data_IF_105380747633
#
_entry.id   IF_105380747633
#
_cell.length_a   1.000
_cell.length_b   1.000
_cell.length_c   1.000
_cell.angle_alpha   90.00
_cell.angle_beta   90.00
_cell.angle_gamma   90.00
#
_symmetry.space_group_name_H-M   'P 1'
#
loop_
_entity.id
_entity.type
_entity.pdbx_description
1 polymer ?
#
# COMPACT_ATOMS: atom_id res chain seq x y z
N UNK A 1 -23.69 -12.59 17.57
CA UNK A 1 -22.83 -12.51 18.67
C UNK A 1 -22.00 -11.55 18.11
N UNK A 2 -22.24 -10.47 18.97
CA UNK A 2 -21.36 -8.97 18.24
C UNK A 2 -19.98 -8.86 19.47
N UNK A 3 -19.06 -9.32 18.60
CA UNK A 3 -17.55 -8.99 18.95
C UNK A 3 -17.00 -7.88 19.13
N UNK A 4 -16.97 -6.78 20.00
CA UNK A 4 -16.32 -5.56 19.92
C UNK A 4 -14.55 -5.56 19.94
N UNK A 5 -14.12 -5.38 18.33
CA UNK A 5 -13.20 -5.24 18.45
C UNK A 5 -12.46 -3.84 19.37
N UNK A 6 -11.77 -4.48 20.23
CA UNK A 6 -11.05 -3.46 20.98
C UNK A 6 -9.81 -2.81 20.39
N UNK A 7 -9.62 -1.57 20.06
CA UNK A 7 -7.99 -0.91 19.97
C UNK A 7 -7.22 -1.91 20.84
N UNK A 8 -6.72 -2.70 19.76
CA UNK A 8 -5.27 -3.60 20.37
C UNK A 8 -3.98 -2.89 20.64
N UNK A 9 -3.88 -2.15 21.70
CA UNK A 9 -2.70 -1.79 21.45
C UNK A 9 -1.49 -2.62 21.18
N UNK A 10 -0.80 -2.43 20.26
CA UNK A 10 0.32 -3.36 19.39
C UNK A 10 1.71 -3.07 20.34
N UNK A 11 2.11 -4.36 20.79
CA UNK A 11 3.26 -4.69 21.37
C UNK A 11 4.50 -3.96 21.37
N UNK A 12 4.94 -3.54 20.00
CA UNK A 12 6.03 -2.48 20.21
C UNK A 12 6.03 -1.33 20.14
N UNK A 13 5.10 -0.29 20.76
CA UNK A 13 5.49 1.01 21.05
C UNK A 13 6.51 1.07 22.44
N UNK A 14 6.43 -0.39 23.20
CA UNK A 14 6.90 -0.10 24.07
C UNK A 14 8.74 -0.54 24.01
N UNK A 15 9.33 -0.77 23.00
CA UNK A 15 10.90 -1.15 22.83
C UNK A 15 11.58 0.31 22.44
N UNK A 16 11.44 1.09 22.92
CA UNK A 16 11.97 2.40 22.58
C UNK A 16 12.34 3.34 23.99
N UNK A 17 12.09 2.89 25.33
CA UNK A 17 12.89 3.20 26.62
C UNK A 17 13.92 2.09 26.27
N UNK A 18 15.13 2.78 26.91
CA UNK A 18 16.14 2.05 27.35
C UNK A 18 16.69 2.35 28.58
N UNK A 19 16.69 1.72 29.71
CA UNK A 19 17.37 1.63 30.95
C UNK A 19 18.09 2.67 31.09
N UNK A 20 17.87 4.14 31.49
CA UNK A 20 18.50 4.93 32.28
C UNK A 20 19.24 4.05 33.59
N UNK A 21 20.37 4.26 33.66
CA UNK A 21 21.38 4.08 34.57
C UNK A 21 20.97 5.14 36.10
N UNK A 22 21.15 4.60 36.91
CA UNK A 22 20.98 5.45 38.18
C UNK A 22 22.06 6.48 38.85
N UNK A 23 21.19 7.94 38.98
CA UNK A 23 22.13 8.83 39.09
C UNK A 23 22.53 8.82 40.48
N UNK A 24 24.34 9.04 41.01
CA UNK A 24 24.53 8.87 42.13
C UNK A 24 24.54 10.40 42.75
N UNK A 25 24.21 10.57 43.86
CA UNK A 25 23.77 11.94 44.45
C UNK A 25 25.14 13.16 44.50
N UNK A 26 24.30 14.19 43.68
CA UNK A 26 25.59 15.35 43.99
C UNK A 26 24.12 16.01 44.53
N UNK A 27 24.18 17.36 45.77
CA UNK A 27 23.53 18.06 45.65
C UNK A 27 23.75 19.05 45.49
N UNK A 28 23.18 20.15 44.81
CA UNK A 28 23.07 21.80 43.99
C UNK A 28 22.46 22.32 44.48
N UNK A 29 22.63 23.62 45.14
CA UNK A 29 21.56 24.32 45.39
C UNK A 29 20.63 25.14 44.73
N UNK A 30 19.58 25.11 45.38
CA UNK A 30 18.04 25.74 44.88
C UNK A 30 18.12 26.63 44.02
N UNK A 31 18.84 27.56 44.18
CA UNK A 31 18.86 29.16 43.16
C UNK A 31 19.68 29.24 42.12
N UNK A 32 20.67 27.72 41.71
CA UNK A 32 21.07 27.68 40.32
C UNK A 32 20.39 27.55 39.53
N UNK A 33 19.71 26.34 40.23
CA UNK A 33 18.92 25.26 39.20
C UNK A 33 17.62 26.30 38.40
N UNK A 34 17.21 27.35 38.90
CA UNK A 34 16.13 28.26 38.49
C UNK A 34 16.74 29.08 37.24
N UNK A 35 17.42 29.65 37.16
CA UNK A 35 18.29 30.30 36.21
C UNK A 35 18.93 29.19 35.35
N UNK A 36 19.48 27.82 35.32
CA UNK A 36 19.06 27.07 34.21
C UNK A 36 18.40 26.54 33.82
N UNK A 37 17.13 26.20 34.58
CA UNK A 37 15.53 26.23 33.64
C UNK A 37 15.32 27.49 33.25
N UNK A 38 15.11 28.39 33.07
CA UNK A 38 14.75 29.70 32.50
C UNK A 38 15.42 29.35 31.57
N UNK A 39 17.04 29.13 31.27
CA UNK A 39 17.70 29.67 30.18
C UNK A 39 17.57 27.94 29.09
N UNK A 40 17.15 26.90 30.00
CA UNK A 40 17.13 25.90 28.93
C UNK A 40 15.53 25.95 28.72
N UNK A 41 14.59 26.45 29.12
CA UNK A 41 13.46 26.74 28.43
C UNK A 41 13.41 27.57 27.40
N UNK A 42 14.07 29.04 27.34
CA UNK A 42 14.29 29.80 26.39
C UNK A 42 15.05 29.08 25.21
N UNK A 43 16.23 28.43 25.37
CA UNK A 43 16.56 27.96 24.41
C UNK A 43 16.10 26.94 23.48
N UNK A 44 15.25 25.91 24.44
CA UNK A 44 14.14 25.22 23.83
C UNK A 44 13.06 25.82 22.96
N UNK A 45 12.98 26.75 23.38
CA UNK A 45 11.90 27.66 22.99
C UNK A 45 12.33 28.67 21.43
N UNK A 46 13.42 28.87 21.60
CA UNK A 46 14.56 29.21 20.11
C UNK A 46 14.45 28.96 19.67
N UNK A 47 15.43 27.07 19.79
CA UNK A 47 15.34 25.81 18.84
C UNK A 47 13.93 25.62 18.22
N UNK A 48 12.75 25.68 19.08
CA UNK A 48 11.44 25.18 18.95
C UNK A 48 10.94 26.34 17.68
N UNK A 49 11.62 27.37 17.20
CA UNK A 49 10.96 28.42 16.58
C UNK A 49 12.27 28.25 15.13
N UNK A 50 13.40 27.72 15.44
CA UNK A 50 14.04 27.43 14.30
C UNK A 50 13.74 26.56 13.41
N UNK A 51 13.63 25.00 13.62
CA UNK A 51 12.84 24.38 13.45
C UNK A 51 11.65 24.45 12.94
N UNK A 52 11.00 25.67 12.31
CA UNK A 52 9.83 25.13 11.37
C UNK A 52 9.96 24.02 10.42
N UNK A 53 10.48 22.55 10.68
CA UNK A 53 9.81 21.49 9.48
C UNK A 53 9.23 21.70 8.79
N UNK A 54 8.75 21.52 7.62
CA UNK A 54 7.49 21.63 6.59
C UNK A 54 6.93 20.72 7.20
N UNK A 55 5.39 21.29 7.30
CA UNK A 55 4.80 19.81 7.80
C UNK A 55 4.92 18.77 7.33
N UNK A 56 4.98 17.79 7.73
CA UNK A 56 5.37 16.50 7.21
C UNK A 56 4.05 16.07 6.48
N UNK A 57 4.62 15.09 5.48
CA UNK A 57 3.19 15.15 4.47
C UNK A 57 2.46 14.28 5.14
N UNK A 58 1.11 14.18 5.58
CA UNK A 58 -0.24 13.08 5.88
C UNK A 58 0.16 12.00 5.18
N UNK A 59 0.43 10.85 5.71
CA UNK A 59 0.55 9.13 5.17
C UNK A 59 -0.71 9.35 4.44
N UNK A 60 -1.23 8.57 3.58
CA UNK A 60 -2.01 8.17 2.54
C UNK A 60 -3.14 7.40 3.29
N UNK A 61 -2.76 6.63 4.63
CA UNK A 61 -3.65 6.44 5.32
C UNK A 61 -4.29 7.05 6.00
N UNK A 62 -4.17 7.94 6.71
CA UNK A 62 -5.01 9.05 7.09
C UNK A 62 -5.76 9.97 6.38
N UNK A 63 -5.25 10.13 4.89
CA UNK A 63 -5.69 10.65 4.03
C UNK A 63 -7.09 9.61 3.65
N UNK A 64 -6.85 8.08 3.70
CA UNK A 64 -7.64 7.01 3.29
C UNK A 64 -8.60 7.25 4.33
N UNK A 65 -9.24 7.42 5.43
CA UNK A 65 -9.61 7.93 6.39
C UNK A 65 -10.28 9.11 6.53
N UNK A 66 -10.58 9.88 5.66
CA UNK A 66 -11.07 11.24 5.22
C UNK A 66 -12.76 10.65 5.26
N UNK A 67 -13.13 11.67 5.62
CA UNK A 67 -14.85 11.51 5.54
C UNK A 67 -15.58 11.93 4.07
N UNK A 68 -14.59 12.84 3.48
CA UNK A 68 -14.93 13.21 2.15
C UNK A 68 -13.63 13.00 1.22
N UNK A 69 -13.60 11.71 -0.25
CA UNK A 69 -12.88 11.77 -0.64
C UNK A 69 -13.63 11.64 -2.23
N UNK A 70 -13.13 12.24 -2.92
CA UNK A 70 -14.00 13.93 -4.16
C UNK A 70 -12.73 13.31 -5.59
N UNK A 71 -13.37 13.02 -6.42
CA UNK A 71 -12.52 13.64 -7.90
C UNK A 71 -13.42 14.55 -8.59
N UNK A 72 -12.60 16.39 -8.82
CA UNK A 72 -12.97 17.29 -9.13
C UNK A 72 -12.31 17.68 -10.06
N UNK A 73 -13.21 18.63 -10.58
CA UNK A 73 -12.87 19.67 -11.18
C UNK A 73 -12.56 21.30 -10.77
N UNK A 74 -11.47 21.85 -10.81
CA UNK A 74 -11.50 23.22 -10.43
C UNK A 74 -12.34 24.20 -11.21
N UNK A 75 -12.87 25.08 -10.83
CA UNK A 75 -13.85 26.03 -11.33
C UNK A 75 -13.26 27.43 -11.60
N UNK A 76 -12.99 27.60 -10.19
CA UNK A 76 -12.40 29.02 -9.68
C UNK A 76 -11.56 28.58 -8.91
N UNK A 77 -10.59 29.56 -8.09
CA UNK A 77 -10.12 29.75 -7.02
C UNK A 77 -9.88 31.28 -6.86
N UNK A 78 -9.83 31.36 -4.88
CA UNK A 78 -9.62 32.57 -4.71
C UNK A 78 -8.88 33.10 -3.51
N UNK A 79 -7.94 33.76 -3.68
CA UNK A 79 -6.94 33.78 -2.06
C UNK A 79 -7.63 34.85 -1.27
N UNK A 80 -7.75 34.53 0.04
CA UNK A 80 -8.38 35.34 1.23
C UNK A 80 -7.45 35.58 2.30
N UNK A 81 -6.20 35.87 2.39
CA UNK A 81 -5.15 36.23 3.68
C UNK A 81 -6.44 35.96 5.24
N UNK A 82 -6.19 35.12 6.19
CA UNK A 82 -6.84 34.67 7.43
C UNK A 82 -5.72 36.14 8.51
N UNK A 83 -4.50 35.64 8.41
CA UNK A 83 -3.74 36.53 8.70
C UNK A 83 -2.36 37.01 8.27
N UNK A 84 -1.24 37.77 8.62
CA UNK A 84 0.02 38.02 8.01
C UNK A 84 1.08 36.58 7.32
N UNK A 85 0.59 35.27 7.79
CA UNK A 85 1.31 34.37 7.66
C UNK A 85 0.21 33.07 7.34
N UNK A 86 -1.12 33.38 7.27
CA UNK A 86 -2.05 32.00 6.60
C UNK A 86 -2.63 32.62 5.83
N UNK A 87 -2.34 32.09 4.44
CA UNK A 87 -3.58 32.17 3.59
C UNK A 87 -4.66 31.32 2.95
N UNK A 88 -5.82 31.54 2.81
CA UNK A 88 -7.27 30.67 2.94
C UNK A 88 -7.29 30.73 1.28
N UNK A 89 -6.99 29.67 0.42
CA UNK A 89 -7.19 29.51 -0.73
C UNK A 89 -8.66 28.70 -1.01
N UNK A 90 -9.59 29.10 -1.66
CA UNK A 90 -11.00 28.62 -1.89
C UNK A 90 -11.12 28.35 -3.45
N UNK A 91 -11.23 26.92 -3.16
CA UNK A 91 -11.54 26.73 -4.75
C UNK A 91 -13.12 26.30 -4.73
N UNK A 92 -13.55 26.79 -5.81
CA UNK A 92 -15.06 26.18 -6.52
C UNK A 92 -14.70 25.07 -7.11
N UNK A 93 -15.21 24.25 -7.11
CA UNK A 93 -15.22 22.26 -7.88
C UNK A 93 -16.45 22.27 -8.46
N UNK A 94 -16.49 21.32 -9.21
CA UNK A 94 -17.53 20.32 -9.57
C UNK A 94 -16.95 18.92 -9.07
N UNK A 95 -17.85 18.26 -8.90
CA UNK A 95 -17.89 16.67 -8.42
C UNK A 95 -17.86 15.65 -9.49
N UNK A 96 -17.01 15.25 -9.62
CA UNK A 96 -16.92 14.04 -11.01
C UNK A 96 -17.15 12.81 -10.30
N UNK A 97 -16.55 12.40 -9.05
CA UNK A 97 -16.90 11.30 -8.44
C UNK A 97 -16.70 10.98 -6.94
N UNK A 98 -17.40 10.61 -6.64
CA UNK A 98 -17.79 10.11 -5.18
C UNK A 98 -17.11 8.99 -5.01
N UNK A 99 -16.39 8.88 -3.93
CA UNK A 99 -15.81 7.49 -3.65
C UNK A 99 -15.94 7.60 -2.03
N UNK A 100 -15.93 8.32 -1.04
CA UNK A 100 -16.53 8.76 0.28
C UNK A 100 -16.83 9.65 0.37
N UNK A 101 -18.23 10.11 0.49
CA UNK A 101 -18.69 11.56 0.85
C UNK A 101 -20.49 11.48 1.17
N UNK A 102 -21.11 11.20 2.51
CA UNK A 102 -22.72 11.17 2.50
C UNK A 102 -22.85 12.91 1.89
N UNK A 103 -24.37 12.92 1.42
CA UNK A 103 -24.94 14.03 0.97
C UNK A 103 -24.13 14.83 -0.49
N UNK A 104 -23.52 13.79 -0.87
CA UNK A 104 -22.49 14.68 -2.18
C UNK A 104 -23.07 13.68 -3.47
N UNK A 105 -22.85 14.19 -4.68
CA UNK A 105 -23.41 13.53 -5.84
C UNK A 105 -22.15 14.15 -7.04
N UNK A 106 -22.35 13.43 -7.73
CA UNK A 106 -21.52 13.72 -9.35
C UNK A 106 -22.66 14.89 -10.28
N UNK A 107 -21.41 15.87 -10.18
CA UNK A 107 -22.01 17.27 -10.93
C UNK A 107 -22.45 18.70 -9.70
N UNK A 108 -22.27 17.99 -8.71
CA UNK A 108 -22.83 19.19 -7.25
C UNK A 108 -21.19 19.90 -7.67
N UNK A 109 -21.68 21.12 -7.03
CA UNK A 109 -20.71 22.21 -6.66
C UNK A 109 -20.78 22.70 -5.27
N UNK A 110 -19.35 22.83 -5.07
CA UNK A 110 -19.30 22.90 -3.87
C UNK A 110 -17.83 23.95 -3.44
N UNK A 111 -17.84 24.51 -2.44
CA UNK A 111 -16.46 25.39 -2.01
C UNK A 111 -15.07 24.20 -0.94
N UNK A 112 -14.28 24.14 -1.71
CA UNK A 112 -12.73 23.76 -0.95
C UNK A 112 -11.89 24.73 -0.65
N UNK A 113 -11.27 24.58 0.82
CA UNK A 113 -10.57 25.57 1.51
C UNK A 113 -9.56 25.29 2.07
N UNK A 114 -8.15 25.70 1.39
CA UNK A 114 -6.76 25.10 1.39
C UNK A 114 -6.42 26.14 2.40
N UNK A 115 -5.62 25.61 3.62
CA UNK A 115 -4.78 26.65 4.00
C UNK A 115 -3.39 26.36 3.99
N UNK A 116 -2.84 27.46 3.32
CA UNK A 116 -1.01 27.88 2.85
C UNK A 116 -0.24 29.09 4.17
N UNK A 117 1.13 28.31 4.36
CA UNK A 117 1.57 29.14 5.39
C UNK A 117 2.28 29.75 4.61
N UNK A 118 2.57 31.09 5.07
CA UNK A 118 3.83 31.81 4.39
C UNK A 118 4.54 31.28 4.74
N UNK A 119 6.10 31.15 4.55
CA UNK A 119 7.41 31.86 5.12
C UNK A 119 8.08 32.42 5.53
N UNK A 120 8.31 32.68 6.74
CA UNK A 120 8.96 34.05 6.91
C UNK A 120 10.07 34.57 5.83
N UNK A 121 10.45 35.89 6.01
CA UNK A 121 11.16 36.65 5.14
C UNK A 121 12.33 35.81 5.44
N UNK A 122 13.11 35.70 4.36
CA UNK A 122 14.30 34.92 4.35
C UNK A 122 15.05 33.12 4.47
N UNK A 123 13.44 32.44 5.08
CA UNK A 123 13.63 30.79 4.92
C UNK A 123 13.76 30.96 3.35
N UNK A 124 15.28 30.03 3.11
CA UNK A 124 15.04 29.31 1.39
C UNK A 124 13.72 28.61 1.43
N UNK A 125 12.81 28.56 0.76
CA UNK A 125 11.98 27.39 0.50
C UNK A 125 13.18 26.35 0.10
N UNK A 126 13.29 25.00 0.99
CA UNK A 126 13.71 23.79 0.00
C UNK A 126 12.52 23.35 -0.90
N UNK A 127 13.22 23.84 -2.10
CA UNK A 127 12.70 23.24 -3.52
C UNK A 127 11.94 22.07 -3.15
N UNK A 128 11.56 21.64 -2.27
CA UNK A 128 10.63 20.05 -1.84
C UNK A 128 9.39 19.84 -2.10
N UNK A 129 8.72 19.53 -2.74
CA UNK A 129 7.44 18.94 -2.90
C UNK A 129 6.03 20.30 -2.91
N UNK A 130 6.55 20.81 -4.24
CA UNK A 130 5.24 21.85 -4.66
C UNK A 130 4.20 21.02 -4.83
N UNK A 131 4.00 19.95 -4.66
CA UNK A 131 2.84 19.62 -4.84
C UNK A 131 2.55 19.04 -6.64
N UNK A 132 1.94 18.50 -6.63
CA UNK A 132 1.58 17.87 -8.40
C UNK A 132 1.03 18.84 -9.29
N UNK A 133 0.39 20.11 -8.74
CA UNK A 133 0.03 20.96 -9.45
C UNK A 133 1.07 22.05 -9.65
N UNK A 134 0.34 22.88 -11.04
CA UNK A 134 0.61 24.15 -11.05
C UNK A 134 0.67 25.08 -10.75
N UNK A 135 -0.51 25.57 -10.05
CA UNK A 135 -0.95 26.31 -9.01
C UNK A 135 -0.08 26.92 -8.33
N UNK A 136 -0.38 28.14 -7.76
CA UNK A 136 0.11 28.12 -6.69
C UNK A 136 0.55 27.29 -5.28
N UNK A 137 1.85 27.43 -4.76
CA UNK A 137 1.77 26.42 -3.43
C UNK A 137 1.78 24.88 -3.73
N UNK A 138 2.01 25.00 -5.61
CA UNK A 138 1.39 23.34 -5.96
C UNK A 138 -0.47 23.20 -5.74
N UNK A 139 -1.10 23.74 -5.63
CA UNK A 139 -2.74 23.59 -5.39
C UNK A 139 -2.84 23.40 -7.19
N UNK A 140 -4.07 23.05 -7.30
CA UNK A 140 -4.72 22.84 -8.79
C UNK A 140 -5.30 24.43 -8.94
N UNK A 141 -4.84 24.73 -10.09
CA UNK A 141 -5.43 25.76 -10.76
C UNK A 141 -6.67 25.73 -11.52
N UNK A 142 -7.61 26.62 -11.66
CA UNK A 142 -8.83 26.70 -12.75
C UNK A 142 -8.98 25.37 -13.77
N UNK A 143 -9.70 24.91 -13.94
CA UNK A 143 -9.37 23.27 -14.84
C UNK A 143 -8.94 22.42 -14.52
N UNK A 144 -8.02 22.20 -13.66
CA UNK A 144 -7.24 21.02 -13.27
C UNK A 144 -8.22 20.28 -12.78
N UNK A 145 -8.12 19.16 -13.21
CA UNK A 145 -8.90 17.37 -12.00
C UNK A 145 -7.70 17.06 -11.14
N UNK A 146 -8.25 17.21 -9.60
CA UNK A 146 -8.10 16.82 -8.52
C UNK A 146 -8.65 15.55 -8.03
N UNK A 147 -8.01 14.98 -7.37
CA UNK A 147 -8.50 13.99 -6.25
C UNK A 147 -8.44 14.82 -5.09
N UNK A 148 -9.39 15.15 -4.17
CA UNK A 148 -9.31 15.17 -2.56
C UNK A 148 -9.72 14.74 -1.48
N UNK A 149 -8.59 14.91 -0.26
CA UNK A 149 -9.43 14.53 0.66
C UNK A 149 -9.71 15.41 1.76
N UNK A 150 -10.98 15.26 2.46
CA UNK A 150 -11.50 16.54 3.19
C UNK A 150 -12.36 16.01 4.14
N UNK A 151 -12.22 16.98 5.26
CA UNK A 151 -12.99 17.33 6.36
C UNK A 151 -14.22 18.32 6.56
N UNK A 152 -15.09 18.46 6.86
CA UNK A 152 -16.27 19.44 6.91
C UNK A 152 -17.43 19.02 6.39
N UNK A 153 -18.34 19.72 5.99
CA UNK A 153 -19.79 19.53 5.25
C UNK A 153 -19.78 19.16 3.54
N UNK A 154 -21.08 18.73 3.12
CA UNK A 154 -21.37 18.83 1.65
C UNK A 154 -21.24 20.54 0.99
N UNK A 155 -21.45 21.44 1.53
CA UNK A 155 -21.78 23.13 1.55
C UNK A 155 -19.66 23.46 1.57
N UNK A 156 -19.33 22.95 2.12
CA UNK A 156 -18.30 23.46 2.56
C UNK A 156 -16.53 22.21 3.07
N UNK A 157 -16.00 21.92 2.28
CA UNK A 157 -14.89 21.19 2.43
C UNK A 157 -13.44 21.53 2.89
N UNK A 158 -13.30 21.65 4.03
CA UNK A 158 -11.44 21.60 4.51
C UNK A 158 -10.30 20.62 3.86
N UNK A 159 -9.74 20.78 2.92
CA UNK A 159 -8.68 20.14 2.69
C UNK A 159 -7.67 19.43 4.14
N UNK A 160 -7.34 17.87 4.00
CA UNK A 160 -6.20 17.84 4.83
C UNK A 160 -4.95 18.33 4.48
N UNK A 161 -4.47 19.22 5.51
CA UNK A 161 -3.25 19.85 5.04
C UNK A 161 -2.11 18.51 5.66
N UNK A 162 -0.66 18.71 4.45
CA UNK A 162 -0.62 19.79 3.15
C UNK A 162 -0.77 19.00 1.98
N UNK A 163 -1.28 17.65 2.43
CA UNK A 163 -1.33 17.18 0.41
C UNK A 163 -2.81 16.31 0.29
N UNK A 164 -4.10 17.08 1.44
CA UNK A 164 -5.49 16.75 0.49
C UNK A 164 -5.62 17.10 -0.68
N UNK A 165 -4.85 17.70 -1.60
CA UNK A 165 -4.95 17.69 -2.97
C UNK A 165 -4.00 16.66 -3.53
N UNK A 166 -4.32 15.72 -4.59
CA UNK A 166 -3.92 14.56 -5.18
C UNK A 166 -4.24 14.73 -6.89
N UNK A 167 -3.58 13.99 -7.59
CA UNK A 167 -3.53 13.80 -8.95
C UNK A 167 -4.67 12.66 -8.72
N UNK A 168 -5.75 12.68 -9.65
CA UNK A 168 -6.86 11.97 -9.92
C UNK A 168 -6.62 10.33 -9.77
N UNK A 169 -5.94 10.40 -10.34
CA UNK A 169 -5.42 8.37 -10.46
C UNK A 169 -4.55 8.43 -8.95
N UNK A 170 -5.03 6.84 -8.66
CA UNK A 170 -5.05 6.39 -7.35
C UNK A 170 -3.14 6.23 -7.49
N UNK A 171 -2.32 5.84 -6.71
CA UNK A 171 -1.15 5.15 -5.85
C UNK A 171 -0.98 3.68 -6.12
N UNK A 172 -0.35 2.94 -6.28
CA UNK A 172 -0.24 1.54 -6.00
C UNK A 172 1.43 1.31 -5.94
N UNK A 173 1.78 1.28 -4.61
CA UNK A 173 2.90 0.92 -4.43
C UNK A 173 3.39 -0.78 -4.52
N UNK A 174 4.33 -1.07 -5.60
CA UNK A 174 4.92 -2.65 -5.84
C UNK A 174 5.96 -2.78 -4.98
N UNK A 175 5.60 -3.84 -3.94
CA UNK A 175 7.11 -4.19 -2.79
C UNK A 175 7.37 -5.64 -3.50
N UNK A 176 8.77 -5.41 -4.46
CA UNK A 176 9.09 -6.61 -5.29
C UNK A 176 10.35 -7.33 -4.41
N UNK A 177 10.21 -8.02 -3.69
CA UNK A 177 11.32 -8.44 -2.69
C UNK A 177 11.95 -10.09 -2.56
N UNK A 178 10.55 -10.46 -3.48
CA UNK A 178 11.32 -11.85 -3.89
C UNK A 178 12.03 -12.04 -5.30
N UNK A 179 13.28 -12.53 -4.63
CA UNK A 179 14.53 -13.22 -5.02
C UNK A 179 14.33 -14.35 -5.96
N UNK A 180 13.90 -15.50 -5.14
CA UNK A 180 12.73 -16.97 -6.06
C UNK A 180 12.50 -16.56 -7.44
N UNK A 181 11.28 -15.74 -7.27
CA UNK A 181 10.57 -15.78 -8.22
C UNK A 181 10.69 -14.63 -9.07
N UNK A 182 11.96 -14.07 -8.96
CA UNK A 182 12.23 -12.59 -10.05
C UNK A 182 10.82 -11.62 -10.23
N UNK A 183 10.54 -11.16 -8.25
CA UNK A 183 9.62 -10.12 -8.92
C UNK A 183 10.37 -8.82 -8.91
N UNK A 184 11.32 -8.67 -9.00
CA UNK A 184 12.53 -7.63 -9.54
C UNK A 184 11.91 -7.11 -11.27
N UNK A 185 11.61 -8.38 -11.97
CA UNK A 185 11.22 -8.70 -13.42
C UNK A 185 9.91 -8.09 -13.57
N UNK A 186 9.22 -9.28 -12.72
CA UNK A 186 7.54 -9.33 -12.85
C UNK A 186 6.57 -7.99 -12.67
N UNK A 187 7.04 -7.46 -11.25
CA UNK A 187 5.89 -6.65 -10.75
C UNK A 187 6.77 -5.39 -11.67
N UNK A 188 7.54 -5.01 -12.18
CA UNK A 188 7.73 -3.44 -12.87
C UNK A 188 7.21 -3.75 -14.24
N UNK A 189 6.70 -5.43 -14.48
CA UNK A 189 6.05 -5.55 -16.05
C UNK A 189 4.53 -4.97 -15.09
N UNK A 190 4.09 -5.89 -14.64
CA UNK A 190 2.56 -5.84 -14.36
C UNK A 190 2.10 -4.29 -14.06
N UNK A 191 3.15 -3.27 -13.30
CA UNK A 191 2.97 -1.90 -12.69
C UNK A 191 2.76 -0.92 -14.16
N UNK A 192 3.93 -1.49 -14.81
CA UNK A 192 3.95 -0.69 -16.33
C UNK A 192 2.33 -1.19 -16.81
N UNK A 193 2.01 -2.49 -16.83
CA UNK A 193 0.69 -2.63 -17.99
C UNK A 193 -0.63 -1.75 -17.12
N UNK A 194 -0.42 -1.43 -15.96
CA UNK A 194 -1.75 -0.97 -14.82
C UNK A 194 -1.50 0.75 -15.24
N UNK A 195 -0.34 1.12 -15.34
CA UNK A 195 0.11 2.62 -15.95
C UNK A 195 -0.60 2.74 -17.32
N UNK A 196 -0.13 2.30 -17.92
CA UNK A 196 -0.12 2.63 -19.32
C UNK A 196 -1.41 2.56 -19.98
N UNK A 197 -2.50 1.56 -18.87
CA UNK A 197 -4.02 1.41 -18.71
C UNK A 197 -5.10 2.64 -18.25
N UNK A 198 -4.06 3.33 -17.78
CA UNK A 198 -4.81 4.66 -16.90
C UNK A 198 -5.45 4.10 -15.56
N UNK A 199 -5.45 2.70 -15.37
CA UNK A 199 -5.94 2.05 -13.93
C UNK A 199 -5.47 2.96 -13.08
N UNK A 200 -4.41 3.23 -12.61
CA UNK A 200 -3.40 3.82 -11.37
C UNK A 200 -2.01 4.34 -11.41
N UNK A 201 -1.86 5.24 -11.22
CA UNK A 201 -0.47 5.50 -11.27
C UNK A 201 0.29 4.20 -10.05
N UNK A 202 1.90 4.04 -10.36
CA UNK A 202 2.23 2.93 -9.98
C UNK A 202 3.50 3.13 -9.17
N UNK A 203 4.18 2.94 -8.33
CA UNK A 203 5.81 3.03 -8.06
C UNK A 203 6.37 1.40 -7.62
N UNK A 204 7.58 1.06 -7.97
CA UNK A 204 8.28 -0.39 -7.91
C UNK A 204 8.95 0.18 -6.85
N UNK A 205 9.10 -0.83 -5.49
CA UNK A 205 9.98 -0.90 -4.63
C UNK A 205 10.93 -2.24 -4.07
N UNK A 206 12.25 -1.75 -4.39
CA UNK A 206 13.11 -3.35 -4.64
C UNK A 206 13.92 -3.19 -3.38
N UNK A 207 14.06 -4.41 -2.84
CA UNK A 207 15.48 -4.63 -1.52
C UNK A 207 16.61 -3.49 -1.48
N UNK A 208 17.61 -3.07 -0.78
CA UNK A 208 18.29 -2.47 -1.27
C UNK A 208 19.53 -2.88 -0.31
N UNK A 209 18.90 -4.05 0.86
CA UNK A 209 20.67 -3.97 1.43
C UNK A 209 20.94 -3.45 2.86
N UNK A 210 19.86 -1.92 2.67
CA UNK A 210 19.69 -1.67 4.02
C UNK A 210 18.89 -0.90 5.51
N UNK A 211 19.30 -0.96 6.65
CA UNK A 211 18.48 -1.17 7.65
C UNK A 211 17.50 0.27 7.40
N UNK A 212 17.50 0.60 6.78
CA UNK A 212 16.13 1.93 6.07
C UNK A 212 16.62 3.34 7.35
N UNK A 213 18.13 3.32 7.51
CA UNK A 213 18.59 4.21 8.68
C UNK A 213 18.89 5.66 7.59
N UNK A 214 19.11 5.21 6.56
CA UNK A 214 19.87 6.05 5.34
C UNK A 214 18.49 6.91 4.63
N UNK A 215 18.68 8.15 4.31
CA UNK A 215 17.97 9.25 3.58
C UNK A 215 17.93 9.18 1.59
N UNK A 216 18.91 8.28 1.36
CA UNK A 216 19.47 8.73 0.19
C UNK A 216 18.86 6.74 -0.31
N UNK A 217 18.04 7.39 -2.17
CA UNK A 217 17.42 6.29 -2.74
C UNK A 217 19.01 5.37 -3.15
N UNK A 218 18.82 4.19 -2.63
CA UNK A 218 20.05 3.01 -2.66
C UNK A 218 19.70 2.09 -4.42
N UNK A 219 20.82 1.70 -5.09
CA UNK A 219 20.33 0.51 -6.06
C UNK A 219 20.09 -0.53 -5.42
N UNK A 220 18.92 -1.35 -6.39
CA UNK A 220 18.44 -2.01 -5.66
C UNK A 220 19.56 -3.61 -5.71
N UNK A 221 19.29 -4.43 -4.33
CA UNK A 221 19.94 -5.64 -4.25
C UNK A 221 18.43 -6.67 -3.68
N UNK A 222 18.53 -7.42 -4.65
CA UNK A 222 17.61 -8.45 -5.04
C UNK A 222 17.87 -9.67 -3.98
N UNK A 223 19.09 -9.58 -3.67
CA UNK A 223 19.52 -10.87 -3.00
C UNK A 223 19.63 -10.79 -0.88
N UNK A 224 19.39 -9.21 -1.25
CA UNK A 224 19.14 -8.36 0.59
C UNK A 224 17.83 -8.76 0.77
N UNK A 225 17.48 -8.78 2.41
CA UNK A 225 15.85 -8.56 2.78
C UNK A 225 15.54 -7.64 3.88
N UNK A 226 16.75 -6.78 3.81
CA UNK A 226 16.51 -5.45 4.06
C UNK A 226 16.53 -4.47 3.67
N UNK A 227 15.75 -3.56 3.68
CA UNK A 227 15.38 -2.17 3.15
C UNK A 227 14.44 -2.05 1.74
N UNK A 228 13.90 -0.99 1.41
CA UNK A 228 13.59 -0.60 -0.19
C UNK A 228 13.87 0.47 -0.33
N UNK A 229 14.16 0.85 -1.64
CA UNK A 229 14.64 1.67 -2.35
C UNK A 229 14.18 2.73 -2.14
N UNK A 230 12.76 2.83 -1.52
CA UNK A 230 11.93 4.29 -1.62
C UNK A 230 10.91 4.18 -0.37
N UNK A 231 11.22 4.68 0.59
CA UNK A 231 9.81 4.26 1.67
C UNK A 231 8.86 5.70 1.59
N UNK A 232 8.88 6.67 0.72
CA UNK A 232 7.81 8.08 0.40
C UNK A 232 6.99 7.02 -0.26
N UNK A 233 7.42 6.88 -1.46
CA UNK A 233 6.41 6.28 -2.39
C UNK A 233 5.99 4.83 -1.64
N UNK A 234 5.72 4.25 -0.65
CA UNK A 234 5.07 3.33 0.26
C UNK A 234 4.08 4.54 1.29
N UNK A 235 4.45 5.71 1.77
CA UNK A 235 3.75 6.69 2.34
C UNK A 235 3.01 7.00 1.95
N UNK A 236 2.64 7.06 0.82
CA UNK A 236 1.51 7.86 -0.39
C UNK A 236 0.82 6.77 -1.19
N UNK A 237 1.34 5.66 -0.99
CA UNK A 237 0.33 4.63 -1.59
C UNK A 237 -1.26 4.80 -1.46
N UNK A 238 -2.20 4.49 -1.76
CA UNK A 238 -3.18 3.91 -1.66
C UNK A 238 -3.48 2.51 -1.69
N UNK A 239 -2.72 1.75 -1.98
CA UNK A 239 -2.78 0.37 -1.93
C UNK A 239 -1.44 -0.12 -2.09
N UNK A 240 -0.87 -1.23 -1.65
CA UNK A 240 0.15 -1.97 -1.91
C UNK A 240 0.11 -3.42 -2.81
N UNK A 241 0.70 -3.85 -3.73
CA UNK A 241 0.98 -5.19 -4.29
C UNK A 241 2.39 -5.79 -3.64
N UNK A 242 2.02 -7.15 -2.89
CA UNK A 242 3.47 -7.58 -2.35
C UNK A 242 3.59 -8.72 -3.14
N UNK A 243 4.69 -8.66 -3.48
CA UNK A 243 5.84 -9.40 -4.36
C UNK A 243 7.31 -9.84 -3.21
N UNK A 244 6.42 -10.15 -2.43
CA UNK A 244 7.74 -10.31 -0.80
C UNK A 244 8.09 -11.75 -0.67
N UNK A 245 8.87 -11.93 -0.52
CA UNK A 245 9.76 -13.21 0.46
C UNK A 245 10.70 -12.44 1.84
N UNK A 246 10.10 -13.01 2.54
CA UNK A 246 10.98 -13.34 4.04
C UNK A 246 12.16 -12.01 4.05
N UNK A 247 10.64 -10.80 3.70
CA UNK A 247 11.56 -9.77 4.07
C UNK A 247 12.08 -8.92 5.90
N UNK A 248 12.95 -8.36 5.66
CA UNK A 248 13.55 -7.59 7.18
C UNK A 248 14.05 -6.08 7.00
N UNK A 249 12.28 -5.74 6.64
CA UNK A 249 11.83 -4.47 6.52
C UNK A 249 12.34 -3.44 7.89
N UNK A 250 13.67 -2.18 7.33
CA UNK A 250 13.39 -1.08 8.91
C UNK A 250 12.48 -0.37 9.46
N UNK A 251 12.69 -0.02 10.45
CA UNK A 251 11.67 0.50 11.39
C UNK A 251 10.91 1.22 11.05
N UNK A 252 11.08 2.82 9.76
CA UNK A 252 10.60 3.19 9.59
C UNK A 252 9.76 2.69 8.39
N UNK A 253 10.49 1.80 7.59
CA UNK A 253 9.53 0.87 6.34
C UNK A 253 8.74 0.21 6.70
N UNK A 254 8.82 -0.14 8.12
CA UNK A 254 7.76 -1.34 8.92
C UNK A 254 6.76 -0.15 9.07
N UNK A 255 6.86 0.89 10.01
CA UNK A 255 5.74 1.79 10.33
C UNK A 255 4.79 2.05 9.66
N UNK A 256 5.56 2.48 8.06
CA UNK A 256 4.70 2.91 6.81
C UNK A 256 3.95 1.81 6.05
N UNK A 257 4.50 0.14 6.38
CA UNK A 257 3.61 -1.02 6.14
C UNK A 257 2.26 -1.09 6.82
N UNK A 258 2.68 -0.91 7.95
CA UNK A 258 1.85 -1.27 9.23
C UNK A 258 0.75 0.04 9.26
N UNK A 259 1.04 1.01 9.09
CA UNK A 259 0.09 2.00 8.70
C UNK A 259 -1.15 1.93 7.54
N UNK A 260 -0.59 1.47 6.65
CA UNK A 260 -1.25 0.47 5.56
C UNK A 260 -2.07 -0.85 6.01
N UNK A 261 -1.95 -1.29 6.40
CA UNK A 261 -2.45 -2.37 7.20
C UNK A 261 -3.35 -2.23 8.12
N UNK A 262 -3.23 -1.42 9.17
CA UNK A 262 -3.87 -1.00 10.30
C UNK A 262 -5.46 0.19 9.61
N UNK A 263 -5.13 1.09 8.84
CA UNK A 263 -6.09 1.72 8.29
C UNK A 263 -6.75 1.06 6.47
N UNK A 264 -6.58 -0.35 6.75
CA UNK A 264 -7.85 -1.02 5.75
C UNK A 264 -7.13 -0.72 4.19
N UNK A 265 -6.39 -0.26 4.07
CA UNK A 265 -5.90 0.28 2.38
C UNK A 265 -6.11 -1.09 1.83
N UNK A 266 -6.31 -1.04 0.33
CA UNK A 266 -6.11 -2.36 -0.38
C UNK A 266 -5.02 -2.86 -0.38
N UNK A 267 -4.65 -4.65 -0.53
CA UNK A 267 -3.90 -5.45 -0.25
C UNK A 267 -3.78 -5.99 -1.47
N UNK A 268 -2.94 -6.68 -1.81
CA UNK A 268 -3.15 -7.78 -3.29
C UNK A 268 -1.18 -8.53 -2.74
N UNK A 269 -1.90 -9.73 -3.06
CA UNK A 269 -0.26 -10.32 -2.51
C UNK A 269 -0.19 -11.20 -3.17
N UNK A 270 0.98 -11.65 -4.36
CA UNK A 270 1.29 -13.11 -5.09
C UNK A 270 2.56 -13.82 -4.37
N UNK A 271 2.07 -14.78 -4.69
CA UNK A 271 2.56 -16.54 -4.27
C UNK A 271 3.63 -16.35 -2.70
N UNK A 272 4.65 -16.21 -2.72
CA UNK A 272 5.12 -16.07 -1.32
C UNK A 272 5.37 -15.24 -0.79
N UNK A 273 4.60 -14.05 -0.87
CA UNK A 273 3.82 -13.50 -0.29
C UNK A 273 3.00 -13.59 1.41
N UNK A 274 2.49 -15.34 1.22
CA UNK A 274 2.09 -16.06 2.33
C UNK A 274 3.44 -16.15 3.43
N UNK A 275 4.56 -15.73 2.87
CA UNK A 275 5.78 -15.81 3.97
C UNK A 275 6.62 -13.96 3.23
N UNK A 276 5.90 -12.81 3.85
CA UNK A 276 6.68 -12.05 2.90
C UNK A 276 7.41 -11.26 4.37
N UNK A 277 7.50 -11.57 5.36
CA UNK A 277 8.23 -11.31 6.42
C UNK A 277 8.97 -12.69 7.12
N UNK A 278 10.25 -12.33 7.33
CA UNK A 278 11.37 -13.39 8.09
C UNK A 278 12.08 -12.78 9.23
N UNK A 279 11.40 -12.09 10.19
CA UNK A 279 12.72 -11.27 11.34
C UNK A 279 13.44 -12.32 11.82
N UNK A 280 13.81 -11.90 12.61
CA UNK A 280 15.06 -12.80 13.47
C UNK A 280 14.25 -12.59 14.68
N UNK A 281 14.88 -13.74 15.34
CA UNK A 281 14.08 -13.66 17.17
C UNK A 281 12.90 -13.97 17.40
N UNK A 282 12.22 -14.06 18.44
CA UNK A 282 11.26 -14.69 19.15
C UNK A 282 10.18 -13.64 19.80
N UNK A 283 10.39 -12.16 19.60
CA UNK A 283 9.91 -11.18 20.22
C UNK A 283 8.28 -11.19 19.33
N UNK A 284 7.31 -10.79 20.68
CA UNK A 284 5.97 -10.70 19.73
C UNK A 284 5.94 -10.31 18.59
N UNK A 285 6.53 -8.59 18.18
CA UNK A 285 6.57 -7.94 16.80
C UNK A 285 6.75 -8.55 15.54
N UNK A 286 8.16 -9.85 15.73
CA UNK A 286 8.37 -10.55 15.49
C UNK A 286 7.39 -11.58 14.71
N UNK A 287 6.77 -12.23 15.75
CA UNK A 287 6.12 -13.23 15.71
C UNK A 287 4.65 -12.75 15.33
N UNK A 288 4.10 -11.58 15.27
CA UNK A 288 3.33 -11.06 14.66
C UNK A 288 3.39 -10.90 13.01
N UNK A 289 4.58 -10.11 12.44
CA UNK A 289 4.61 -10.26 11.18
C UNK A 289 5.24 -11.34 10.66
N UNK A 290 5.52 -12.29 11.28
CA UNK A 290 6.01 -13.69 10.68
C UNK A 290 4.90 -14.50 10.34
N UNK A 291 4.23 -14.58 11.85
CA UNK A 291 2.82 -15.55 11.69
C UNK A 291 1.60 -15.29 11.88
N UNK A 292 1.44 -13.77 12.30
CA UNK A 292 0.19 -13.49 12.56
C UNK A 292 -0.37 -12.45 11.24
N UNK A 293 0.30 -12.15 10.72
CA UNK A 293 0.32 -11.06 9.56
C UNK A 293 -0.28 -11.90 8.55
N UNK A 294 0.32 -13.28 7.77
CA UNK A 294 -0.40 -13.83 6.73
C UNK A 294 -1.54 -14.37 7.35
N UNK A 295 -2.49 -14.61 8.51
CA UNK A 295 -3.78 -15.62 8.92
C UNK A 295 -4.25 -13.99 8.58
N UNK A 296 -4.09 -12.62 9.17
CA UNK A 296 -4.80 -12.02 9.36
C UNK A 296 -5.28 -10.84 8.51
N UNK A 297 -4.08 -11.04 7.00
CA UNK A 297 -4.75 -10.33 6.12
C UNK A 297 -4.79 -11.09 4.63
N UNK A 298 -4.26 -12.42 4.95
CA UNK A 298 -4.71 -13.44 3.63
C UNK A 298 -5.43 -14.48 4.40
N UNK A 299 -5.93 -14.58 4.95
CA UNK A 299 -6.58 -15.70 5.84
C UNK A 299 -6.07 -16.96 6.13
N UNK A 300 -4.63 -17.17 5.73
CA UNK A 300 -4.07 -18.34 5.96
C UNK A 300 -2.61 -18.62 5.63
N UNK A 301 -2.02 -19.90 6.71
CA UNK A 301 -0.66 -19.81 6.25
C UNK A 301 0.38 -20.54 4.92
N UNK A 302 1.08 -20.14 4.74
CA UNK A 302 1.91 -21.26 3.83
C UNK A 302 2.18 -22.31 4.76
N UNK A 303 1.92 -23.53 4.19
CA UNK A 303 2.45 -25.06 4.91
C UNK A 303 3.36 -25.75 4.01
N UNK A 304 3.45 -25.75 2.53
CA UNK A 304 4.59 -26.68 2.09
C UNK A 304 3.84 -26.47 0.25
N UNK A 305 4.55 -26.94 -0.29
CA UNK A 305 4.03 -26.97 -1.44
C UNK A 305 4.23 -28.27 -2.27
N UNK A 306 3.24 -28.59 -3.35
CA UNK A 306 3.48 -30.38 -4.01
C UNK A 306 4.49 -30.46 -5.15
N UNK A 307 5.66 -30.42 -4.36
CA UNK A 307 6.88 -30.27 -5.35
C UNK A 307 7.73 -29.39 -5.57
N UNK A 308 9.05 -29.04 -5.68
CA UNK A 308 9.49 -27.13 -6.37
C UNK A 308 9.24 -27.30 -7.62
N UNK A 309 9.29 -28.23 -8.79
CA UNK A 309 8.82 -28.40 -9.90
C UNK A 309 7.96 -28.78 -10.63
N UNK A 310 6.59 -28.85 -9.70
CA UNK A 310 5.54 -29.40 -9.93
C UNK A 310 4.91 -28.42 -10.58
N UNK A 311 3.85 -28.34 -11.56
CA UNK A 311 2.81 -27.59 -12.01
C UNK A 311 1.90 -27.55 -11.41
N UNK A 312 0.69 -26.70 -11.28
CA UNK A 312 -0.52 -26.25 -11.11
C UNK A 312 -1.79 -26.22 -12.42
N UNK A 313 -2.32 -27.07 -12.34
CA UNK A 313 -3.74 -27.19 -13.51
C UNK A 313 -4.61 -26.26 -12.54
N UNK A 314 -4.81 -24.94 -13.44
CA UNK A 314 -5.80 -23.56 -12.58
C UNK A 314 -7.31 -24.33 -13.07
N UNK A 315 -8.40 -24.62 -11.84
CA UNK A 315 -9.54 -25.42 -12.33
C UNK A 315 -10.35 -24.03 -13.48
N UNK A 316 -11.25 -24.60 -14.07
CA UNK A 316 -12.29 -23.80 -14.56
C UNK A 316 -13.03 -23.23 -13.20
N UNK A 317 -13.58 -22.08 -13.23
CA UNK A 317 -14.22 -21.44 -12.05
C UNK A 317 -16.12 -22.17 -12.30
N UNK A 318 -16.20 -22.51 -11.25
CA UNK A 318 -17.97 -22.59 -11.79
C UNK A 318 -18.64 -20.94 -11.58
N UNK A 319 -19.69 -21.53 -11.63
CA UNK A 319 -20.74 -20.13 -12.40
C UNK A 319 -20.88 -18.61 -11.61
N UNK A 320 -20.78 -19.21 -10.12
CA UNK A 320 -20.79 -18.14 -8.79
C UNK A 320 -19.30 -17.18 -9.05
N UNK A 321 -18.23 -17.92 -9.12
CA UNK A 321 -17.00 -17.55 -9.24
C UNK A 321 -17.00 -16.45 -10.71
N UNK A 322 -16.84 -17.18 -11.97
CA UNK A 322 -17.34 -16.25 -13.13
C UNK A 322 -17.98 -14.74 -13.11
N UNK A 323 -19.08 -14.67 -11.80
CA UNK A 323 -19.41 -13.50 -11.51
C UNK A 323 -18.99 -12.92 -10.90
N UNK A 324 -17.99 -13.07 -10.75
CA UNK A 324 -16.81 -11.70 -9.60
C UNK A 324 -16.04 -10.90 -10.41
N UNK A 325 -15.87 -9.56 -10.17
CA UNK A 325 -15.29 -8.58 -11.04
C UNK A 325 -14.16 -8.85 -11.73
N UNK A 326 -13.39 -9.64 -10.64
CA UNK A 326 -11.73 -10.45 -10.99
C UNK A 326 -11.44 -11.45 -12.00
N UNK A 327 -12.39 -12.03 -12.21
CA UNK A 327 -12.89 -13.10 -13.32
C UNK A 327 -13.49 -12.51 -14.57
N UNK A 328 -14.13 -11.22 -14.82
CA UNK A 328 -14.51 -10.57 -16.00
C UNK A 328 -13.57 -10.71 -16.99
N UNK A 329 -14.26 -11.49 -18.20
CA UNK A 329 -12.98 -11.55 -19.38
C UNK A 329 -12.60 -12.51 -19.41
N UNK A 330 -11.79 -13.20 -18.13
CA UNK A 330 -10.52 -14.27 -18.24
C UNK A 330 -11.26 -15.69 -18.80
N UNK A 331 -10.48 -16.37 -19.20
CA UNK A 331 -11.09 -17.25 -20.12
C UNK A 331 -10.12 -18.43 -19.78
N UNK A 332 -10.80 -19.62 -18.64
CA UNK A 332 -9.76 -20.54 -18.99
C UNK A 332 -10.72 -21.74 -19.14
N UNK A 333 -10.13 -22.69 -19.89
CA UNK A 333 -10.49 -23.63 -20.94
C UNK A 333 -11.20 -25.05 -19.99
N UNK A 334 -12.27 -25.55 -19.94
CA UNK A 334 -12.97 -26.48 -19.27
C UNK A 334 -12.13 -27.82 -18.73
N UNK A 335 -11.45 -28.07 -19.78
CA UNK A 335 -9.55 -28.92 -18.81
C UNK A 335 -8.89 -28.31 -18.65
N UNK A 336 -9.41 -26.71 -17.78
CA UNK A 336 -7.85 -26.24 -17.01
C UNK A 336 -6.89 -25.52 -18.07
N UNK A 337 -6.41 -24.54 -17.46
CA UNK A 337 -4.97 -23.76 -17.99
C UNK A 337 -3.71 -24.45 -17.15
N UNK A 338 -2.92 -24.54 -17.69
CA UNK A 338 -1.66 -25.40 -16.83
C UNK A 338 -0.58 -23.98 -16.77
N UNK A 339 -0.40 -24.19 -15.52
CA UNK A 339 1.14 -23.47 -15.74
C UNK A 339 2.09 -23.22 -14.47
N UNK A 340 3.45 -23.26 -14.63
CA UNK A 340 4.62 -23.20 -13.95
C UNK A 340 4.86 -23.01 -12.40
N UNK A 341 4.14 -22.37 -12.13
CA UNK A 341 3.89 -22.16 -10.60
C UNK A 341 3.56 -23.43 -10.00
N UNK A 342 4.37 -24.20 -9.20
CA UNK A 342 3.89 -25.25 -7.53
C UNK A 342 2.73 -25.06 -6.96
N UNK A 343 1.88 -25.56 -6.74
CA UNK A 343 0.99 -25.79 -6.33
C UNK A 343 1.28 -25.41 -4.40
N UNK A 344 0.84 -24.09 -3.96
CA UNK A 344 0.98 -24.10 -2.63
C UNK A 344 0.03 -25.28 -1.51
N UNK A 345 0.23 -25.88 -0.89
CA UNK A 345 -0.38 -26.13 -0.12
C UNK A 345 -0.71 -24.88 1.32
N UNK A 346 -1.73 -24.36 1.86
CA UNK A 346 -2.08 -23.74 2.75
C UNK A 346 -3.04 -24.44 3.86
N UNK A 347 -3.48 -23.47 4.99
CA UNK A 347 -4.30 -23.80 5.79
C UNK A 347 -5.73 -23.63 5.66
N UNK A 348 -6.78 -24.25 6.39
CA UNK A 348 -7.98 -23.65 5.81
C UNK A 348 -8.55 -22.54 5.77
N UNK A 349 -8.96 -21.94 4.21
CA UNK A 349 -9.22 -20.25 4.65
C UNK A 349 -10.55 -20.42 5.53
N UNK A 350 -10.47 -19.00 5.74
CA UNK A 350 -11.73 -18.58 7.37
C UNK A 350 -12.99 -18.09 5.97
N UNK A 351 -14.10 -18.34 6.46
CA UNK A 351 -15.31 -18.37 6.24
C UNK A 351 -15.74 -16.70 5.78
N UNK A 352 -15.04 -15.79 5.68
CA UNK A 352 -14.67 -14.23 4.95
C UNK A 352 -13.55 -14.44 3.55
N UNK A 353 -12.88 -15.63 3.35
CA UNK A 353 -12.63 -16.28 2.36
C UNK A 353 -12.97 -16.09 1.27
N UNK A 354 -13.38 -15.83 0.32
CA UNK A 354 -14.02 -16.28 -1.72
C UNK A 354 -12.92 -16.58 -1.92
N UNK A 355 -12.90 -17.73 -2.64
CA UNK A 355 -12.25 -18.71 -3.24
C UNK A 355 -13.19 -18.31 -4.92
N UNK A 356 -11.91 -18.06 -5.75
CA UNK A 356 -12.03 -17.48 -6.84
C UNK A 356 -11.66 -18.59 -7.88
N UNK A 357 -10.73 -18.81 -7.55
CA UNK A 357 -9.99 -19.93 -8.49
C UNK A 357 -9.36 -20.81 -7.13
N UNK A 358 -9.39 -22.37 -8.06
CA UNK A 358 -8.70 -23.74 -7.69
C UNK A 358 -7.88 -24.12 -8.32
N UNK A 359 -6.79 -24.63 -7.85
CA UNK A 359 -5.57 -25.15 -8.83
C UNK A 359 -5.18 -26.75 -8.37
N UNK A 360 -5.10 -27.49 -9.29
CA UNK A 360 -4.56 -29.04 -8.74
C UNK A 360 -3.59 -28.95 -9.10
N UNK A 361 -2.51 -30.12 -8.47
CA UNK A 361 -1.24 -30.71 -8.65
C UNK A 361 -1.25 -31.50 -9.98
N UNK A 362 -0.65 -30.83 -11.41
CA UNK A 362 -0.48 -31.90 -12.62
C UNK A 362 0.58 -33.02 -11.98
N UNK A 363 1.30 -32.73 -11.41
CA UNK A 363 2.75 -33.78 -10.80
C UNK A 363 3.43 -33.41 -9.70
N UNK A 364 4.47 -34.21 -9.07
CA UNK A 364 4.78 -33.62 -8.17
C UNK A 364 4.36 -34.62 -6.60
N UNK A 365 4.71 -34.28 -5.55
CA UNK A 365 4.87 -35.42 -4.40
C UNK A 365 3.56 -34.77 -3.17
N UNK A 366 2.16 -34.75 -4.16
CA UNK A 366 1.46 -34.22 -3.30
C UNK A 366 0.27 -35.59 -2.34
N UNK A 367 0.25 -35.68 -1.33
CA UNK A 367 -1.36 -36.86 -0.80
C UNK A 367 -2.23 -36.20 -1.92
N UNK A 368 -3.13 -36.94 -2.33
CA UNK A 368 -4.13 -37.25 -2.99
C UNK A 368 -5.25 -36.30 -2.45
N UNK A 369 -5.54 -36.00 -1.13
CA UNK A 369 -6.43 -34.94 -0.37
C UNK A 369 -6.03 -33.80 -0.76
N UNK A 370 -4.58 -33.16 -1.02
CA UNK A 370 -4.41 -32.20 -0.55
C UNK A 370 -3.88 -31.46 -1.88
N UNK A 371 -3.80 -32.35 -3.07
CA UNK A 371 -4.19 -32.42 -4.36
C UNK A 371 -4.93 -31.24 -5.05
N UNK A 372 -5.83 -30.59 -4.32
CA UNK A 372 -7.04 -29.44 -4.76
C UNK A 372 -6.28 -28.00 -3.81
N UNK A 373 -6.40 -27.26 -4.14
CA UNK A 373 -5.68 -26.04 -3.13
C UNK A 373 -6.20 -24.67 -3.70
N UNK A 374 -6.70 -23.84 -3.07
CA UNK A 374 -7.46 -22.69 -3.24
C UNK A 374 -6.25 -21.65 -4.38
N UNK A 375 -6.21 -21.28 -5.25
CA UNK A 375 -5.03 -20.57 -5.60
C UNK A 375 -5.14 -18.94 -6.22
N UNK A 376 -6.39 -18.71 -6.04
CA UNK A 376 -6.99 -16.89 -5.60
C UNK A 376 -7.86 -17.12 -4.83
N UNK A 377 -7.89 -15.97 -4.28
CA UNK A 377 -9.20 -15.79 -3.50
C UNK A 377 -9.23 -14.32 -2.69
N UNK A 378 -10.31 -13.82 -2.51
CA UNK A 378 -10.69 -12.70 -2.50
C UNK A 378 -11.28 -12.24 -0.49
N UNK A 379 -10.81 -11.32 -0.29
CA UNK A 379 -11.57 -11.13 1.39
C UNK A 379 -12.42 -9.16 1.12
N UNK A 380 -13.22 -8.76 1.82
CA UNK A 380 -13.54 -7.68 2.07
C UNK A 380 -14.03 -7.32 3.79
N UNK A 381 -13.04 -6.80 4.52
CA UNK A 381 -12.60 -6.73 5.57
C UNK A 381 -13.50 -5.25 6.02
N UNK A 382 -14.30 -5.12 6.75
CA UNK A 382 -15.51 -4.14 7.49
C UNK A 382 -14.38 -3.03 8.13
N UNK A 383 -14.26 -1.67 7.51
CA UNK A 383 -13.66 -0.43 7.88
C UNK A 383 -14.44 0.27 8.75
N UNK A 384 -14.13 1.17 9.34
CA UNK A 384 -15.18 2.44 10.43
C UNK A 384 -15.98 2.72 9.37
N UNK A 385 -17.03 2.87 9.85
CA UNK A 385 -18.70 3.34 10.16
C UNK A 385 -18.43 4.26 8.43
N UNK A 386 -18.99 4.39 7.63
CA UNK A 386 -18.78 5.75 6.63
C UNK A 386 -17.88 5.11 5.50
N UNK A 387 -16.79 3.75 5.58
CA UNK A 387 -15.48 3.44 4.67
C UNK A 387 -16.00 2.49 4.18
N UNK A 388 -15.71 2.79 3.09
CA UNK A 388 -15.56 1.19 2.03
C UNK A 388 -14.67 0.12 2.98
N UNK A 389 -15.08 -1.00 2.58
CA UNK A 389 -14.21 -2.11 2.79
C UNK A 389 -13.09 -2.21 2.54
N UNK A 390 -12.19 -2.72 3.59
CA UNK A 390 -10.83 -3.45 2.58
C UNK A 390 -10.96 -4.19 2.11
N UNK A 391 -10.42 -4.29 0.60
CA UNK A 391 -10.27 -5.09 -0.06
C UNK A 391 -9.27 -6.10 -0.15
N UNK A 392 -9.21 -7.15 -0.18
CA UNK A 392 -7.70 -7.87 -0.09
C UNK A 392 -7.84 -8.69 -1.24
N UNK A 393 -6.97 -9.41 -1.78
CA UNK A 393 -7.12 -10.13 -2.83
C UNK A 393 -5.57 -10.69 -2.79
N UNK A 394 -5.36 -12.14 -2.84
CA UNK A 394 -3.94 -13.14 -2.72
C UNK A 394 -4.02 -14.24 -4.03
N UNK A 395 -3.11 -14.69 -4.62
CA UNK A 395 -2.90 -15.27 -5.46
C UNK A 395 -1.38 -16.39 -5.44
N UNK A 396 -1.59 -17.42 -5.43
CA UNK A 396 -0.30 -18.34 -5.26
C UNK A 396 0.34 -18.35 -6.60
N UNK A 397 -0.12 -18.13 -7.50
CA UNK A 397 0.15 -17.95 -8.80
C UNK A 397 1.41 -16.75 -8.59
N UNK A 398 2.90 -16.93 -9.50
CA UNK A 398 3.57 -15.51 -9.57
C UNK A 398 5.04 -16.13 -9.85
N UNK A 399 4.57 -17.49 -10.55
CA UNK A 399 6.23 -17.91 -11.42
C UNK A 399 6.17 -17.37 -12.44
N UNK A 400 8.03 -16.70 -12.66
CA UNK A 400 8.06 -15.45 -13.62
C UNK A 400 7.18 -16.22 -15.21
N UNK A 401 7.19 -17.65 -15.69
CA UNK A 401 6.85 -18.03 -16.59
C UNK A 401 5.10 -18.22 -16.38
N UNK A 402 4.73 -17.98 -15.59
CA UNK A 402 2.97 -17.66 -15.30
C UNK A 402 2.40 -16.63 -16.31
N UNK A 403 3.44 -15.42 -16.20
CA UNK A 403 2.92 -14.37 -17.04
C UNK A 403 3.67 -14.42 -18.37
N UNK A 404 3.60 -15.65 -18.99
CA UNK A 404 3.82 -15.68 -20.25
C UNK A 404 2.22 -16.06 -21.19
N UNK A 405 1.61 -16.74 -19.83
CA UNK A 405 -0.19 -16.45 -20.42
C UNK A 405 -0.39 -15.93 -20.23
N UNK A 406 -1.80 -15.35 -21.27
CA UNK A 406 -2.06 -13.68 -21.36
C UNK A 406 -3.34 -13.77 -19.89
N UNK A 407 -4.55 -15.22 -20.19
CA UNK A 407 -5.38 -15.25 -19.24
C UNK A 407 -4.90 -14.78 -17.57
N UNK A 408 -2.80 -15.29 -17.67
CA UNK A 408 -2.61 -15.11 -16.27
C UNK A 408 -2.21 -13.55 -15.91
N UNK A 409 -1.84 -12.75 -17.11
CA UNK A 409 -1.71 -11.67 -16.55
C UNK A 409 -3.23 -10.54 -16.37
N UNK A 410 -4.28 -10.71 -17.33
CA UNK A 410 -5.15 -10.01 -17.34
C UNK A 410 -6.09 -10.43 -16.01
N UNK A 411 -5.80 -12.13 -15.11
CA UNK A 411 -6.07 -11.83 -13.97
C UNK A 411 -5.61 -11.30 -13.31
N UNK A 412 -4.55 -11.38 -12.99
CA UNK A 412 -3.33 -10.49 -12.11
C UNK A 412 -4.06 -9.21 -12.06
N UNK A 413 -3.84 -8.38 -13.45
CA UNK A 413 -4.27 -6.80 -13.56
C UNK A 413 -5.89 -6.60 -13.27
N UNK A 414 -6.75 -7.70 -13.25
CA UNK A 414 -8.06 -7.63 -12.53
C UNK A 414 -8.36 -8.03 -11.23
N UNK A 415 -7.42 -8.73 -10.81
CA UNK A 415 -7.50 -8.42 -9.14
C UNK A 415 -6.90 -7.47 -8.77
N UNK A 416 -5.80 -6.94 -9.49
CA UNK A 416 -5.35 -5.15 -8.39
C UNK A 416 -6.86 -4.44 -8.84
N UNK A 417 -7.08 -4.38 -10.04
CA UNK A 417 -7.96 -3.20 -10.42
C UNK A 417 -9.63 -3.44 -9.59
N UNK A 418 -9.83 -4.89 -9.32
CA UNK A 418 -10.89 -5.17 -8.36
C UNK A 418 -10.45 -4.45 -6.70
N UNK A 419 -9.06 -4.70 -6.64
CA UNK A 419 -8.87 -4.23 -4.97
C UNK A 419 -8.31 -3.04 -4.69
N UNK A 420 -8.59 -1.90 -5.77
CA UNK A 420 -8.39 -0.80 -5.76
C UNK A 420 -10.17 0.19 -6.10
N UNK A 421 -10.73 -0.74 -6.76
CA UNK A 421 -12.10 -0.53 -7.06
C UNK A 421 -12.11 0.68 -8.75
N UNK A 422 -11.32 0.17 -9.12
CA UNK A 422 -11.19 0.65 -10.99
C UNK A 422 -11.44 -0.73 -11.71
N UNK A 423 -12.25 -2.13 -11.44
CA UNK A 423 -12.64 -2.65 -11.94
C UNK A 423 -13.49 -2.40 -13.49
N UNK A 424 -14.09 -0.87 -12.92
CA UNK A 424 -14.63 -0.46 -14.20
C UNK A 424 -13.75 -0.03 -15.56
N UNK A 425 -12.60 0.25 -15.41
CA UNK A 425 -11.56 0.76 -16.03
C UNK A 425 -10.79 -0.66 -16.79
N UNK A 426 -11.59 -1.75 -16.78
CA UNK A 426 -11.23 -3.06 -17.71
C UNK A 426 -12.50 -3.07 -18.66
N UNK A 427 -12.26 -2.08 -19.59
CA UNK A 427 -13.16 -2.49 -20.93
C UNK A 427 -12.15 -3.74 -21.68
N UNK A 428 -12.81 -3.81 -22.99
CA UNK A 428 -12.72 -5.02 -24.01
C UNK A 428 -10.94 -4.49 -24.61
N UNK A 429 -11.02 -2.79 -24.14
CA UNK A 429 -9.52 -2.30 -25.29
C UNK A 429 -8.46 -2.42 -24.23
N UNK A 430 -8.83 -2.59 -22.77
CA UNK A 430 -7.62 -2.65 -22.03
C UNK A 430 -7.09 -4.14 -21.96
N UNK A 431 -8.01 -4.78 -21.75
CA UNK A 431 -7.98 -6.71 -21.86
C UNK A 431 -7.34 -6.36 -23.13
N UNK A 432 -7.52 -6.59 -23.97
CA UNK A 432 -6.84 -6.86 -25.59
C UNK A 432 -4.99 -6.44 -25.17
N UNK A 433 -5.04 -5.17 -24.81
CA UNK A 433 -4.02 -4.69 -24.91
C UNK A 433 -3.09 -5.44 -23.78
N UNK A 434 -3.59 -5.71 -22.61
CA UNK A 434 -3.17 -6.50 -21.31
C UNK A 434 -2.62 -7.99 -21.81
N UNK A 435 -3.21 -8.69 -22.65
CA UNK A 435 -3.34 -10.04 -23.58
C UNK A 435 -2.03 -9.51 -24.35
N UNK A 436 -2.21 -8.89 -25.21
CA UNK A 436 -1.35 -8.70 -26.31
C UNK A 436 0.15 -7.85 -26.20
N UNK A 437 0.15 -8.04 -24.82
CA UNK A 437 1.44 -7.36 -24.19
C UNK A 437 2.50 -8.48 -24.39
N UNK A 438 4.18 -8.02 -24.95
CA UNK A 438 4.30 -8.77 -25.10
C UNK A 438 5.27 -8.48 -23.48
N UNK A 439 5.80 -9.96 -22.96
CA UNK A 439 6.72 -10.36 -21.94
C UNK A 439 7.97 -11.43 -21.76
N UNK A 440 9.26 -10.71 -21.31
CA UNK A 440 10.17 -11.84 -21.86
C UNK A 440 10.40 -12.16 -20.18
N UNK A 441 10.09 -13.75 -20.14
CA UNK A 441 10.42 -14.25 -18.47
C UNK A 441 11.79 -14.10 -18.31
N UNK A 442 12.58 -14.23 -17.43
CA UNK A 442 14.10 -14.07 -16.32
C UNK A 442 14.28 -15.27 -16.30
N UNK A 443 15.26 -16.10 -16.75
CA UNK A 443 16.27 -17.49 -15.94
C UNK A 443 15.93 -17.30 -14.99
N UNK A 444 14.61 -18.35 -14.55
CA UNK A 444 14.36 -18.81 -12.64
C UNK A 444 16.31 -19.36 -12.50
N UNK A 445 16.82 -18.95 -11.84
CA UNK A 445 17.65 -19.41 -11.34
C UNK A 445 16.94 -20.54 -10.68
N UNK A 446 17.38 -22.13 -10.72
CA UNK A 446 17.46 -23.15 -9.99
C UNK A 446 17.93 -23.28 -8.48
N UNK A 447 17.15 -23.32 -7.36
CA UNK A 447 17.14 -23.09 -6.18
C UNK A 447 18.14 -24.04 -5.50
N UNK A 448 19.11 -22.49 -5.08
CA UNK A 448 20.16 -23.26 -4.34
C UNK A 448 20.46 -24.66 -3.71
N UNK A 449 21.15 -25.65 -4.00
CA UNK A 449 20.87 -26.74 -3.57
C UNK A 449 21.68 -26.64 -2.09
N UNK A 450 20.64 -26.79 -1.47
CA UNK A 450 20.90 -26.71 0.10
C UNK A 450 21.77 -28.23 0.52
N UNK A 451 23.38 -28.17 0.83
CA UNK A 451 23.68 -29.40 0.86
C UNK A 451 23.32 -29.82 2.17
N UNK A 452 22.93 -30.87 2.36
CA UNK A 452 22.59 -31.19 3.69
C UNK A 452 23.29 -31.52 4.62
#
# INVERSE_FOLDING_TARGET
MGGRFRDRDWPWIQLGQGDAAHPGAYGASMRSMKAILVSFVALVIEHSQAARAEQPVAPMWQLAEAPFQLEVTVLSMEEKPLTERITNIWHRVKVKRVFVGSGLSVGDELAVVSQVFDNPPGATSSSGDRGPFNGPNGLPAKGDHARIFANGSAKVLKTISPNGWQLPDQMIAFIATDDEYRSDVTMPFIAKLIARQGIARTSVHFSTGDDGRGSSAKEPDMKARTGLTDDLGLRRADSSVLAMRRSELGYNQMNSFASVTRHGLPIVGFRNSLQAFGFPGDGEGTKWWNDAFPVETWGTRWRSQCGRQSKTRIVAPDAEARRHPVLSGVSIPAEGLVVPSSLFRVDPLPPDCRVLLWGEAVDGDCPEAERRQPILWVRELPRKSGLPPQRIAFTSLGHPADFLDSEVRLLSIQMIAWAIGEEARMDDAARLTIRTAQYLPPEVQPPATVKP
#
